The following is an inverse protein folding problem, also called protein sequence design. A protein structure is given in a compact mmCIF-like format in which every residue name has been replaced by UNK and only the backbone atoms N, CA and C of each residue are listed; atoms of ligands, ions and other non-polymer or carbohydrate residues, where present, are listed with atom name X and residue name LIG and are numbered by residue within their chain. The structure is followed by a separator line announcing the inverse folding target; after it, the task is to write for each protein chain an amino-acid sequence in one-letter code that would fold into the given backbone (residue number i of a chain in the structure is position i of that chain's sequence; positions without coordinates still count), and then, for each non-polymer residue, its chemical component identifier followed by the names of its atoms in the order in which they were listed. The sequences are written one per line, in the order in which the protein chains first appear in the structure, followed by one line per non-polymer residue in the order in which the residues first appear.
data_IF_162651113469
#
_entry.id   IF_162651113469
#
_cell.length_a   1.000
_cell.length_b   1.000
_cell.length_c   1.000
_cell.angle_alpha   90.00
_cell.angle_beta   90.00
_cell.angle_gamma   90.00
#
_symmetry.space_group_name_H-M   'P 1'
#
loop_
_entity.id
_entity.type
_entity.pdbx_description
1 polymer ?
#
# COMPACT_ATOMS: atom_id res chain seq x y z
N UNK A 1 0.75 -21.16 19.08
CA UNK A 1 1.00 -22.43 19.08
C UNK A 1 2.63 -22.89 19.23
N UNK A 2 3.48 -21.87 18.69
CA UNK A 2 4.67 -22.19 19.47
C UNK A 2 4.81 -21.40 20.82
N UNK A 3 4.16 -20.66 20.95
CA UNK A 3 4.49 -19.77 22.80
C UNK A 3 3.85 -20.78 23.67
N UNK A 4 2.79 -21.95 23.23
CA UNK A 4 2.90 -22.71 24.52
C UNK A 4 3.66 -24.15 24.59
N UNK A 5 4.43 -24.32 23.27
CA UNK A 5 5.56 -25.48 23.52
C UNK A 5 6.74 -24.33 24.16
N UNK A 6 6.97 -22.97 24.35
CA UNK A 6 8.02 -22.82 24.86
C UNK A 6 7.91 -22.88 26.19
N UNK A 7 6.55 -22.16 26.35
CA UNK A 7 6.63 -21.83 28.42
C UNK A 7 6.13 -23.49 28.69
N UNK A 8 5.78 -24.90 28.23
CA UNK A 8 5.77 -25.90 28.56
C UNK A 8 7.02 -26.52 28.78
N UNK A 9 7.98 -26.35 27.44
CA UNK A 9 9.65 -26.63 27.69
C UNK A 9 10.01 -26.21 28.92
N UNK A 10 9.73 -24.58 29.25
CA UNK A 10 10.47 -24.16 30.24
C UNK A 10 10.22 -24.30 31.78
N UNK A 11 9.14 -24.70 32.10
CA UNK A 11 7.88 -25.31 33.15
C UNK A 11 8.20 -26.71 33.64
N UNK A 12 9.05 -27.60 32.55
CA UNK A 12 9.35 -28.59 32.75
C UNK A 12 10.83 -28.99 32.90
N UNK A 13 11.53 -27.57 32.80
CA UNK A 13 12.95 -27.69 33.70
C UNK A 13 13.46 -27.41 34.86
N UNK A 14 12.18 -28.55 36.24
CA UNK A 14 12.32 -27.98 37.67
C UNK A 14 13.92 -27.95 38.25
N UNK A 15 14.51 -28.61 37.31
CA UNK A 15 16.14 -28.85 38.06
C UNK A 15 16.44 -27.79 38.29
N UNK A 16 16.89 -26.63 37.64
CA UNK A 16 17.90 -25.33 37.57
C UNK A 16 17.32 -24.24 38.03
N UNK A 17 15.86 -24.27 38.42
CA UNK A 17 15.47 -22.63 38.91
C UNK A 17 14.55 -23.53 40.11
N UNK A 18 14.38 -22.75 40.78
CA UNK A 18 13.15 -22.69 41.95
C UNK A 18 11.81 -22.10 41.53
N UNK A 19 11.00 -23.24 41.93
CA UNK A 19 9.31 -22.68 41.31
C UNK A 19 9.09 -21.18 41.19
N UNK A 20 9.32 -20.61 42.43
CA UNK A 20 9.13 -19.34 42.90
C UNK A 20 9.42 -17.97 41.76
N UNK A 21 11.15 -18.29 41.25
CA UNK A 21 11.23 -17.11 40.58
C UNK A 21 10.98 -17.83 39.07
N UNK A 22 10.22 -18.57 38.63
CA UNK A 22 9.84 -19.21 37.08
C UNK A 22 8.55 -18.34 37.13
N UNK A 23 8.08 -18.13 37.86
CA UNK A 23 6.43 -17.92 37.50
C UNK A 23 6.97 -16.33 37.00
N UNK A 24 7.51 -15.68 38.05
CA UNK A 24 7.61 -14.20 37.45
C UNK A 24 8.59 -13.70 36.68
N UNK A 25 9.03 -14.82 36.42
CA UNK A 25 10.47 -14.56 35.11
C UNK A 25 9.47 -14.87 33.73
N UNK A 26 8.78 -15.75 33.74
CA UNK A 26 7.24 -16.07 32.50
C UNK A 26 6.51 -14.83 32.14
N UNK A 27 6.03 -14.08 33.48
CA UNK A 27 5.34 -12.93 33.64
C UNK A 27 6.32 -11.53 32.70
N UNK A 28 7.44 -11.73 32.91
CA UNK A 28 8.33 -10.57 32.61
C UNK A 28 8.65 -10.66 31.45
N UNK A 29 9.29 -12.00 30.91
CA UNK A 29 9.26 -12.39 29.54
C UNK A 29 7.96 -11.56 28.89
N UNK A 30 6.73 -11.49 29.10
CA UNK A 30 5.25 -11.72 28.24
C UNK A 30 5.19 -9.99 28.48
N UNK A 31 5.33 -9.55 29.38
CA UNK A 31 5.48 -8.16 29.83
C UNK A 31 6.55 -7.39 28.46
N UNK A 32 7.93 -7.55 28.48
CA UNK A 32 9.04 -7.34 27.35
C UNK A 32 8.39 -7.76 26.20
N UNK A 33 7.91 -8.63 25.82
CA UNK A 33 7.26 -9.14 24.54
C UNK A 33 6.15 -8.74 24.24
N UNK A 34 5.19 -8.10 25.13
CA UNK A 34 4.24 -7.11 25.01
C UNK A 34 4.37 -5.58 24.13
N UNK A 35 5.10 -4.84 25.68
CA UNK A 35 6.15 -4.24 25.44
C UNK A 35 7.23 -3.50 24.55
N UNK A 36 7.69 -4.27 23.88
CA UNK A 36 8.42 -4.54 22.56
C UNK A 36 7.26 -4.49 21.30
N UNK A 37 6.07 -5.44 20.94
CA UNK A 37 5.22 -5.81 20.26
C UNK A 37 4.60 -3.90 20.09
N UNK A 38 4.60 -3.44 21.36
CA UNK A 38 3.38 -1.92 21.36
C UNK A 38 4.26 -0.88 20.91
N UNK A 39 5.44 -1.24 21.92
CA UNK A 39 6.18 0.57 21.96
C UNK A 39 7.36 0.80 21.07
N UNK A 40 7.77 -0.46 20.63
CA UNK A 40 8.82 -0.25 19.53
C UNK A 40 8.10 -0.23 18.18
N UNK A 41 7.22 0.70 17.88
CA UNK A 41 7.34 1.30 16.26
C UNK A 41 7.03 -0.04 15.72
N UNK A 42 5.91 -0.97 15.70
CA UNK A 42 5.46 -1.62 14.76
C UNK A 42 4.31 -0.36 14.19
N UNK A 43 3.84 0.51 14.26
CA UNK A 43 3.08 1.33 14.03
C UNK A 43 3.67 2.41 13.16
N UNK A 44 4.97 2.58 13.30
CA UNK A 44 5.21 3.65 12.53
C UNK A 44 6.40 3.63 11.29
N UNK A 45 6.45 1.76 11.16
CA UNK A 45 6.70 1.11 9.99
C UNK A 45 5.87 0.47 9.04
N UNK A 46 4.37 1.47 9.34
CA UNK A 46 2.72 1.49 8.45
C UNK A 46 3.28 2.43 7.89
N UNK A 47 3.63 2.89 7.15
CA UNK A 47 3.47 4.54 6.30
C UNK A 47 2.35 4.29 5.37
N UNK A 48 1.37 4.91 6.30
CA UNK A 48 -0.18 5.50 5.29
C UNK A 48 0.08 6.19 3.82
N UNK A 49 0.61 5.42 2.52
CA UNK A 49 0.57 7.02 1.41
C UNK A 49 -0.49 8.07 1.77
N UNK A 50 -0.80 8.90 2.33
CA UNK A 50 -1.62 10.16 2.22
C UNK A 50 -1.91 10.47 0.27
N UNK A 51 -0.86 10.42 -0.23
CA UNK A 51 -1.17 10.19 -1.62
C UNK A 51 -1.91 9.72 -2.64
N UNK A 52 -2.11 8.11 -1.88
CA UNK A 52 -2.92 7.11 -2.47
C UNK A 52 -4.42 7.39 -2.35
N UNK A 53 -4.81 7.86 -1.13
CA UNK A 53 -6.02 8.55 -0.73
C UNK A 53 -6.36 9.73 -1.86
N UNK A 54 -5.37 10.57 -1.36
CA UNK A 54 -5.66 11.82 -2.25
C UNK A 54 -5.87 11.93 -4.35
N UNK A 55 -5.25 10.53 -4.30
CA UNK A 55 -5.15 10.50 -5.67
C UNK A 55 -6.22 9.71 -6.36
N UNK A 56 -7.08 8.52 -4.99
CA UNK A 56 -8.20 8.09 -5.20
C UNK A 56 -9.48 9.19 -5.24
N UNK A 57 -9.35 10.09 -4.39
CA UNK A 57 -10.49 11.20 -4.82
C UNK A 57 -10.42 11.91 -6.10
N UNK A 58 -9.55 12.02 -6.13
CA UNK A 58 -9.55 12.95 -7.54
C UNK A 58 -9.46 11.46 -8.82
N UNK A 59 -9.45 10.73 -8.89
CA UNK A 59 -10.36 10.00 -9.75
C UNK A 59 -11.33 10.03 -9.80
N UNK A 60 -11.91 9.69 -8.06
CA UNK A 60 -13.52 9.42 -8.00
C UNK A 60 -14.33 11.28 -8.52
N UNK A 61 -13.40 12.22 -8.39
CA UNK A 61 -14.22 13.56 -8.88
C UNK A 61 -14.03 13.22 -10.38
N UNK A 62 -12.64 13.18 -11.12
CA UNK A 62 -12.76 13.18 -12.49
C UNK A 62 -13.21 12.27 -13.34
N UNK A 63 -13.34 11.12 -12.69
CA UNK A 63 -14.07 9.44 -13.62
C UNK A 63 -15.67 9.20 -12.82
N UNK A 64 -15.82 8.46 -13.66
CA UNK A 64 -16.80 7.61 -13.43
C UNK A 64 -17.01 6.12 -13.29
N UNK A 65 -17.44 5.56 -12.76
CA UNK A 65 -17.19 4.54 -11.73
C UNK A 65 -17.19 3.28 -12.93
N UNK A 66 -17.60 3.35 -14.33
CA UNK A 66 -17.69 2.85 -15.65
C UNK A 66 -16.37 2.46 -15.57
N UNK A 67 -15.03 3.80 -15.93
CA UNK A 67 -14.76 4.07 -16.53
C UNK A 67 -13.01 3.52 -16.09
N UNK A 68 -12.53 2.98 -16.89
CA UNK A 68 -11.10 1.76 -17.25
C UNK A 68 -10.22 2.71 -16.59
N UNK A 69 -9.64 2.90 -15.60
CA UNK A 69 -8.31 4.19 -15.49
C UNK A 69 -6.68 3.15 -15.28
N UNK A 70 -5.81 3.65 -15.81
CA UNK A 70 -4.88 3.53 -16.10
C UNK A 70 -4.13 3.86 -14.82
N UNK A 71 -3.28 3.19 -14.00
CA UNK A 71 -2.20 3.96 -12.55
C UNK A 71 -1.18 3.17 -13.13
N UNK A 72 0.16 4.25 -12.62
CA UNK A 72 1.73 3.70 -12.57
C UNK A 72 2.36 3.48 -11.53
N UNK A 73 1.19 2.44 -10.78
CA UNK A 73 2.24 1.86 -9.87
C UNK A 73 2.58 0.17 -9.36
N UNK A 74 3.62 0.24 -10.66
CA UNK A 74 4.37 -0.88 -10.81
C UNK A 74 3.40 -2.20 -10.59
N UNK A 75 2.27 -2.56 -10.79
CA UNK A 75 1.79 -3.64 -10.42
C UNK A 75 0.74 -3.55 -8.98
N UNK A 76 0.65 -2.80 -8.30
CA UNK A 76 0.00 -2.54 -6.90
C UNK A 76 -1.70 -1.91 -7.10
N UNK A 77 -2.08 -2.57 -7.06
CA UNK A 77 -3.75 -2.67 -7.27
C UNK A 77 -4.48 -1.79 -6.33
N UNK A 78 -3.77 -1.31 -5.40
CA UNK A 78 -4.12 -0.05 -4.08
C UNK A 78 -4.90 0.65 -4.51
N UNK A 79 -4.31 1.66 -5.36
CA UNK A 79 -4.68 3.05 -5.64
C UNK A 79 -6.09 2.79 -6.57
N UNK A 80 -6.29 1.39 -7.42
CA UNK A 80 -7.73 1.19 -8.34
C UNK A 80 -8.66 0.51 -7.20
N UNK A 81 -8.07 0.08 -5.91
CA UNK A 81 -9.44 -0.83 -5.02
C UNK A 81 -9.68 0.76 -4.20
N UNK A 82 -8.95 1.38 -3.46
CA UNK A 82 -9.50 3.08 -3.16
C UNK A 82 -10.11 3.67 -4.26
N UNK A 83 -10.29 4.12 -5.10
CA UNK A 83 -10.67 4.78 -6.10
C UNK A 83 -12.14 3.56 -6.70
N UNK A 84 -12.17 3.02 -5.95
CA UNK A 84 -13.47 1.72 -6.61
C UNK A 84 -13.55 1.98 -8.10
N UNK A 85 -12.54 1.78 -9.21
CA UNK A 85 -12.18 2.06 -10.64
C UNK A 85 -11.39 0.25 -11.04
N UNK A 86 -11.85 -0.20 -12.11
CA UNK A 86 -11.54 -0.74 -12.84
C UNK A 86 -10.16 -0.47 -13.79
N UNK A 87 -9.61 -1.22 -13.66
CA UNK A 87 -8.23 -0.86 -14.42
C UNK A 87 -7.50 -1.65 -14.36
N UNK A 88 -5.72 -1.18 -14.74
CA UNK A 88 -4.65 -1.28 -14.90
C UNK A 88 -3.41 -1.25 -14.12
N UNK A 89 -3.18 -1.83 -13.14
CA UNK A 89 -1.97 -1.25 -12.37
C UNK A 89 -0.85 -0.28 -12.88
N UNK A 90 -0.68 -0.42 -13.87
CA UNK A 90 0.87 -0.17 -15.02
C UNK A 90 0.69 -0.27 -16.09
N UNK A 91 1.21 0.75 -16.80
CA UNK A 91 1.13 1.26 -18.54
C UNK A 91 2.01 -0.30 -18.76
N UNK A 92 0.99 -1.44 -19.20
CA UNK A 92 1.69 -2.44 -20.32
C UNK A 92 2.14 -3.08 -21.82
N UNK A 93 1.41 -1.76 -22.70
CA UNK A 93 0.95 -1.47 -23.71
C UNK A 93 1.12 0.22 -24.30
N UNK A 94 1.30 0.45 -25.11
CA UNK A 94 1.21 1.76 -25.87
C UNK A 94 -0.19 2.40 -25.62
N UNK A 95 -0.23 4.09 -25.74
CA UNK A 95 -1.36 4.65 -25.24
C UNK A 95 -2.33 4.13 -26.51
N UNK A 96 -2.24 4.43 -27.79
CA UNK A 96 -3.06 4.09 -28.85
C UNK A 96 -3.38 2.69 -28.31
N UNK A 97 -3.13 1.40 -27.97
CA UNK A 97 -3.41 0.53 -27.98
C UNK A 97 -4.70 0.21 -26.40
N UNK A 98 -3.91 0.84 -25.45
CA UNK A 98 -4.82 1.15 -24.56
C UNK A 98 -6.14 2.08 -24.47
N UNK A 99 -6.03 3.01 -25.30
CA UNK A 99 -7.26 3.05 -25.82
C UNK A 99 -8.09 2.14 -26.79
N UNK A 100 -7.88 1.40 -27.57
CA UNK A 100 -8.64 0.65 -27.99
C UNK A 100 -9.04 -0.87 -27.23
N UNK A 101 -8.17 -0.80 -26.07
CA UNK A 101 -9.00 -1.62 -24.93
C UNK A 101 -9.86 -1.06 -24.49
N UNK A 102 -10.20 0.11 -24.30
CA UNK A 102 -11.08 0.64 -23.78
C UNK A 102 -10.47 1.38 -22.99
N UNK A 103 -9.67 2.19 -22.31
CA UNK A 103 -9.36 2.79 -20.81
C UNK A 103 -9.12 4.38 -21.77
N UNK A 104 -9.68 4.45 -20.24
CA UNK A 104 -10.55 5.91 -20.69
C UNK A 104 -9.40 7.18 -19.87
N UNK A 105 -8.57 6.86 -19.23
CA UNK A 105 -7.96 8.27 -18.14
C UNK A 105 -6.77 7.22 -17.76
N UNK A 106 -5.38 7.73 -17.64
CA UNK A 106 -4.05 7.43 -17.26
C UNK A 106 -4.27 8.22 -16.16
N UNK A 107 -3.61 7.81 -14.76
CA UNK A 107 -2.77 8.72 -13.65
C UNK A 107 -1.35 8.08 -13.46
N UNK A 108 -0.73 8.95 -13.45
CA UNK A 108 1.09 9.16 -13.27
C UNK A 108 1.42 9.98 -11.80
N UNK A 109 2.40 9.60 -11.56
CA UNK A 109 3.38 10.50 -10.69
C UNK A 109 4.26 10.22 -11.00
N UNK A 110 5.07 9.79 -12.04
CA UNK A 110 6.77 10.21 -12.74
C UNK A 110 6.71 11.29 -13.85
N UNK A 111 7.24 11.97 -13.59
CA UNK A 111 7.41 13.62 -13.85
C UNK A 111 8.42 13.37 -15.57
N UNK A 112 8.74 12.06 -15.49
CA UNK A 112 9.03 12.22 -17.13
C UNK A 112 7.69 11.46 -18.09
N UNK A 113 7.27 10.95 -17.61
CA UNK A 113 6.07 10.74 -18.23
C UNK A 113 4.89 11.47 -18.74
N UNK A 114 4.94 12.49 -17.18
CA UNK A 114 3.66 14.06 -17.21
C UNK A 114 4.71 14.83 -18.60
N UNK A 115 6.06 14.31 -18.76
CA UNK A 115 6.50 15.90 -19.43
C UNK A 115 6.65 15.37 -20.59
N UNK A 116 6.35 14.03 -20.93
CA UNK A 116 6.34 13.56 -22.41
C UNK A 116 4.95 13.39 -22.93
N UNK A 117 3.81 13.67 -22.61
CA UNK A 117 1.86 13.43 -22.88
C UNK A 117 2.06 14.83 -22.70
N UNK A 118 2.65 15.56 -22.05
CA UNK A 118 2.41 17.17 -22.25
C UNK A 118 3.44 17.87 -23.73
N UNK A 119 4.31 17.09 -23.89
CA UNK A 119 5.03 17.55 -24.59
C UNK A 119 4.30 17.01 -26.53
N UNK A 120 3.92 15.51 -26.52
CA UNK A 120 3.23 14.69 -26.83
C UNK A 120 1.84 15.73 -27.71
N UNK A 121 1.03 16.15 -26.70
CA UNK A 121 -0.01 16.44 -26.97
C UNK A 121 -1.32 15.75 -27.18
N UNK A 122 -0.79 14.48 -27.34
CA UNK A 122 -2.07 13.31 -28.08
C UNK A 122 -3.15 13.29 -26.45
N UNK A 123 -2.55 13.53 -25.44
CA UNK A 123 -3.67 13.35 -24.50
C UNK A 123 -3.76 14.62 -23.74
N UNK A 124 -5.38 14.97 -23.66
CA UNK A 124 -5.66 16.40 -22.74
C UNK A 124 -5.79 15.76 -21.50
N UNK A 125 -4.70 16.81 -20.99
CA UNK A 125 -4.45 17.24 -19.61
C UNK A 125 -5.96 17.47 -18.68
N UNK A 126 -6.33 17.01 -17.68
CA UNK A 126 -7.69 17.21 -17.06
C UNK A 126 -7.06 18.03 -15.55
N UNK A 127 -5.91 17.10 -14.93
CA UNK A 127 -5.38 17.31 -13.66
C UNK A 127 -4.31 17.25 -13.47
N UNK A 128 -3.11 18.66 -12.80
CA UNK A 128 -2.17 17.96 -12.57
C UNK A 128 -2.39 18.95 -10.90
N UNK A 129 -1.14 18.38 -10.37
CA UNK A 129 -0.76 18.97 -9.20
C UNK A 129 1.11 18.94 -9.07
N UNK A 130 1.64 19.15 -7.93
CA UNK A 130 2.93 19.26 -7.83
C UNK A 130 3.68 17.55 -7.82
N UNK A 131 2.72 16.18 -7.42
CA UNK A 131 3.01 15.34 -7.52
C UNK A 131 2.56 14.46 -8.60
N UNK A 132 1.20 14.76 -9.04
CA UNK A 132 0.40 13.72 -9.75
C UNK A 132 -0.47 14.33 -10.77
N UNK A 133 -0.49 13.88 -11.93
CA UNK A 133 -1.11 14.38 -13.06
C UNK A 133 -2.23 13.14 -13.65
N UNK A 134 -3.32 14.12 -13.83
CA UNK A 134 -4.54 13.07 -15.07
C UNK A 134 -4.52 13.43 -16.28
N UNK A 135 -4.68 12.19 -17.51
CA UNK A 135 -4.69 12.62 -18.51
C UNK A 135 -6.14 12.01 -19.12
N UNK A 136 -6.58 11.97 -20.17
CA UNK A 136 -7.51 11.54 -20.46
C UNK A 136 -7.14 10.73 -21.76
N UNK A 137 -7.53 9.70 -22.26
CA UNK A 137 -6.48 9.00 -23.70
C UNK A 137 -7.83 8.99 -24.33
#
# INVERSE_FOLDING_TARGET
MFIGVGTTAVLKNKSSLHPFLLYPLVIVIFIFSLSFSYYYRVKDFYSYPEDLNQMARILDTFTKTSDKVITDRLGDTTLLYLANRKGAPMLYHSIPQMKELGYTYYMTDKKEIITELKTTKECPLLFENAQFALFKL
#
